data_IF_145664854044
#
_entry.id   IF_145664854044
#
_cell.length_a   1.000
_cell.length_b   1.000
_cell.length_c   1.000
_cell.angle_alpha   90.00
_cell.angle_beta   90.00
_cell.angle_gamma   90.00
#
_symmetry.space_group_name_H-M   'P 1'
#
loop_
_entity.id
_entity.type
_entity.pdbx_description
1 polymer ?
#
# COMPACT_ATOMS: atom_id res chain seq x y z
N UNK A 1 -4.97 -0.77 16.34
CA UNK A 1 -4.41 -0.72 15.13
C UNK A 1 -4.94 -2.06 14.32
N UNK A 2 -6.00 -1.51 13.71
CA UNK A 2 -6.84 -2.78 13.20
C UNK A 2 -7.36 -2.65 11.56
N UNK A 3 -7.79 -1.33 11.03
CA UNK A 3 -7.50 -0.91 9.91
C UNK A 3 -6.71 -0.06 9.16
N UNK A 4 -5.83 -0.66 8.53
CA UNK A 4 -4.50 -0.05 7.82
C UNK A 4 -4.67 0.33 6.30
N UNK A 5 -3.79 0.97 6.19
CA UNK A 5 -2.96 1.73 4.81
C UNK A 5 -1.51 1.36 4.85
N UNK A 6 -1.27 0.53 3.45
CA UNK A 6 0.08 0.57 2.83
C UNK A 6 -0.15 1.11 2.02
N UNK A 7 0.55 2.68 1.48
CA UNK A 7 0.49 3.33 0.40
C UNK A 7 1.90 3.84 0.10
N UNK A 8 2.24 4.83 -0.89
CA UNK A 8 3.98 4.83 -1.10
C UNK A 8 4.00 4.59 -2.30
N UNK A 9 5.44 4.76 -2.97
CA UNK A 9 6.04 4.86 -4.45
C UNK A 9 5.77 3.24 -4.73
N UNK A 10 5.81 3.59 -6.00
CA UNK A 10 5.71 2.32 -6.46
C UNK A 10 6.48 1.42 -6.48
N UNK A 11 7.42 0.48 -6.69
CA UNK A 11 8.56 -0.44 -6.32
C UNK A 11 9.18 -0.11 -5.07
N UNK A 12 8.64 0.29 -4.00
CA UNK A 12 8.91 0.63 -2.55
C UNK A 12 9.02 -0.71 -1.76
N UNK A 13 8.19 -1.58 -2.57
CA UNK A 13 7.80 -2.62 -1.93
C UNK A 13 6.75 -3.11 -0.55
N UNK A 14 5.64 -2.40 -1.12
CA UNK A 14 4.61 -2.52 -0.18
C UNK A 14 3.65 -3.66 0.02
N UNK A 15 3.73 -4.45 -1.34
CA UNK A 15 2.69 -5.74 -0.90
C UNK A 15 3.64 -6.56 -0.04
N UNK A 16 4.71 -6.48 -0.02
CA UNK A 16 6.29 -7.23 0.45
C UNK A 16 5.91 -6.49 2.24
N UNK A 17 5.96 -5.67 2.89
CA UNK A 17 5.53 -4.82 3.76
C UNK A 17 4.06 -5.32 4.37
N UNK A 18 3.07 -5.45 3.59
CA UNK A 18 1.50 -5.57 4.11
C UNK A 18 1.29 -6.70 4.53
N UNK A 19 2.59 -7.87 3.43
CA UNK A 19 2.01 -9.27 3.58
C UNK A 19 3.11 -9.71 5.27
N UNK A 20 3.96 -9.02 5.47
CA UNK A 20 4.94 -9.16 6.70
C UNK A 20 3.87 -8.89 7.94
N UNK A 21 3.52 -7.41 7.76
CA UNK A 21 2.41 -7.54 8.78
C UNK A 21 1.19 -8.16 8.69
N UNK A 22 0.73 -8.67 7.79
CA UNK A 22 -0.79 -9.34 7.72
C UNK A 22 -0.08 -11.15 8.85
N UNK A 23 1.31 -11.44 8.53
CA UNK A 23 1.77 -13.04 8.83
C UNK A 23 2.18 -12.30 10.37
N UNK A 24 2.39 -11.23 10.78
CA UNK A 24 2.54 -10.86 12.25
C UNK A 24 1.37 -10.72 13.00
N UNK A 25 0.24 -10.10 12.18
CA UNK A 25 -0.97 -9.32 12.84
C UNK A 25 -1.91 -10.42 12.95
N UNK A 26 -2.29 -11.20 11.79
CA UNK A 26 -2.92 -11.96 11.61
C UNK A 26 -4.34 -10.90 10.79
N UNK A 27 -4.19 -10.14 10.46
CA UNK A 27 -5.33 -9.28 9.66
C UNK A 27 -5.39 -9.47 9.00
N UNK A 28 -6.62 -9.42 8.05
CA UNK A 28 -6.79 -10.03 6.36
C UNK A 28 -6.35 -8.74 5.79
N UNK A 29 -5.67 -8.89 4.88
CA UNK A 29 -4.79 -8.32 3.66
C UNK A 29 -5.42 -7.86 2.46
N UNK A 30 -5.95 -7.05 1.20
CA UNK A 30 -6.45 -6.95 0.86
C UNK A 30 -5.83 -5.72 -0.39
N UNK A 31 -5.11 -6.65 -1.57
CA UNK A 31 -4.75 -5.34 -2.56
C UNK A 31 -5.55 -5.04 -3.67
N UNK A 32 -5.43 -3.51 -4.06
CA UNK A 32 -6.25 -2.92 -4.30
C UNK A 32 -6.26 -3.27 -6.09
N UNK A 33 -4.67 -3.44 -6.28
CA UNK A 33 -4.37 -4.47 -7.90
C UNK A 33 -5.34 -6.02 -7.98
N UNK A 34 -5.56 -6.21 -7.42
CA UNK A 34 -6.49 -7.74 -7.29
C UNK A 34 -8.08 -7.20 -7.29
N UNK A 35 -8.63 -6.43 -6.83
CA UNK A 35 -9.74 -5.49 -6.90
C UNK A 35 -10.42 -4.90 -8.22
N UNK A 36 -8.94 -4.50 -8.69
CA UNK A 36 -9.07 -3.61 -10.09
C UNK A 36 -9.08 -4.17 -11.37
N UNK A 37 -8.04 -5.20 -11.54
CA UNK A 37 -7.43 -6.24 -12.03
C UNK A 37 -8.18 -7.63 -12.31
N UNK A 38 -8.10 -7.93 -13.55
CA UNK A 38 -8.90 -9.29 -14.19
C UNK A 38 -7.29 -9.96 -14.50
N UNK A 39 -7.39 -11.46 -14.23
CA UNK A 39 -6.53 -12.08 -15.18
C UNK A 39 -6.06 -12.08 -16.04
N UNK A 40 -7.11 -11.49 -17.16
CA UNK A 40 -6.84 -11.44 -18.51
C UNK A 40 -6.83 -9.84 -18.92
N UNK A 41 -6.00 -9.38 -17.54
CA UNK A 41 -5.28 -7.83 -18.26
C UNK A 41 -6.39 -7.02 -18.31
N UNK A 42 -7.73 -7.03 -18.24
CA UNK A 42 -8.79 -6.29 -18.48
C UNK A 42 -9.11 -5.51 -16.82
N UNK A 43 -9.69 -4.65 -16.90
CA UNK A 43 -10.35 -3.45 -15.66
C UNK A 43 -11.51 -4.46 -15.38
N UNK A 44 -12.18 -4.25 -14.08
CA UNK A 44 -13.46 -4.10 -13.45
C UNK A 44 -13.92 -2.63 -13.66
N UNK A 45 -15.38 -2.29 -13.65
CA UNK A 45 -15.40 -1.22 -13.47
C UNK A 45 -15.33 -0.58 -12.70
N UNK A 46 -15.54 1.01 -12.36
CA UNK A 46 -14.93 1.45 -11.37
C UNK A 46 -16.68 1.43 -9.97
N UNK A 47 -17.63 1.38 -10.79
CA UNK A 47 -18.45 0.83 -9.47
C UNK A 47 -18.52 -0.22 -8.99
N UNK A 48 -18.11 -0.92 -10.10
CA UNK A 48 -17.75 -2.51 -9.14
C UNK A 48 -16.64 -2.62 -8.06
N UNK A 49 -15.13 -1.78 -8.40
CA UNK A 49 -14.52 -1.30 -7.54
C UNK A 49 -14.62 -0.90 -6.62
N UNK A 50 -15.50 0.21 -6.36
CA UNK A 50 -15.60 0.94 -5.64
C UNK A 50 -17.02 0.67 -4.62
N UNK A 51 -17.98 -0.44 -4.75
CA UNK A 51 -18.67 -1.36 -4.07
C UNK A 51 -17.66 -2.53 -3.59
N UNK A 52 -17.02 -3.53 -3.97
CA UNK A 52 -15.96 -4.06 -3.17
C UNK A 52 -15.26 -3.45 -2.25
N UNK A 53 -14.64 -2.63 -2.92
CA UNK A 53 -13.60 -1.39 -1.69
C UNK A 53 -14.67 -1.41 -0.75
N UNK A 54 -15.82 -0.47 -0.62
CA UNK A 54 -16.90 -0.22 0.60
C UNK A 54 -17.21 -1.40 1.42
N UNK A 55 -17.35 -2.75 0.77
CA UNK A 55 -17.66 -4.14 1.86
C UNK A 55 -16.26 -4.08 2.72
N UNK A 56 -15.33 -4.07 2.19
CA UNK A 56 -14.27 -4.28 3.01
C UNK A 56 -13.78 -3.30 3.81
N UNK A 57 -14.27 -1.75 3.41
CA UNK A 57 -13.91 -0.83 4.71
C UNK A 57 -14.92 -1.37 6.04
N UNK A 58 -16.50 -1.38 5.59
CA UNK A 58 -16.97 -2.07 6.45
C UNK A 58 -16.60 -3.41 7.61
N UNK A 59 -15.65 -3.44 7.24
CA UNK A 59 -15.28 -4.76 7.78
C UNK A 59 -14.26 -4.60 9.31
N UNK A 60 -14.58 -5.07 10.72
CA UNK A 60 -13.99 -4.60 11.98
C UNK A 60 -12.40 -4.56 11.01
N UNK A 61 -11.87 -5.32 10.76
CA UNK A 61 -10.17 -5.61 10.44
C UNK A 61 -9.97 -5.46 9.01
N UNK A 62 -8.75 -4.78 8.49
CA UNK A 62 -8.23 -4.91 7.30
C UNK A 62 -6.60 -4.63 7.29
N UNK A 63 -6.18 -4.81 6.17
CA UNK A 63 -4.92 -3.97 5.62
C UNK A 63 -5.43 -4.26 4.14
N UNK A 64 -5.00 -2.65 3.74
CA UNK A 64 -5.08 -2.47 2.59
C UNK A 64 -3.95 -1.37 1.61
N UNK A 65 -3.53 -2.79 0.79
CA UNK A 65 -2.17 -2.14 -0.19
C UNK A 65 -2.60 -1.63 -1.35
N UNK A 66 -1.87 -0.39 -1.36
CA UNK A 66 -2.43 -0.25 -2.53
C UNK A 66 -2.75 1.46 -2.74
N UNK A 67 -1.97 2.43 -4.06
CA UNK A 67 -2.74 4.29 -3.74
C UNK A 67 -3.77 4.38 -4.27
N UNK A 68 -4.25 4.14 -5.38
CA UNK A 68 -5.82 4.58 -6.13
C UNK A 68 -6.25 5.90 -5.86
N UNK A 69 -5.79 6.78 -5.86
CA UNK A 69 -5.88 8.25 -5.30
C UNK A 69 -7.01 8.36 -5.29
N UNK A 70 -7.53 8.56 -6.50
CA UNK A 70 -9.48 8.40 -6.35
C UNK A 70 -10.45 7.99 -5.45
N UNK A 71 -9.43 7.28 -4.86
CA UNK A 71 -10.76 6.52 -3.28
C UNK A 71 -9.60 6.63 -1.95
N UNK A 72 -8.51 7.30 -1.95
CA UNK A 72 -7.85 7.83 -0.94
C UNK A 72 -8.59 8.10 -0.03
N UNK A 73 -9.46 9.31 -0.23
CA UNK A 73 -9.66 9.78 0.87
C UNK A 73 -10.97 9.10 1.46
N UNK A 74 -11.34 8.34 0.84
CA UNK A 74 -12.37 7.32 1.81
C UNK A 74 -12.06 6.46 2.61
N UNK A 75 -10.38 5.64 2.18
CA UNK A 75 -9.34 4.98 2.70
C UNK A 75 -9.44 5.74 3.96
N UNK A 76 -8.95 6.78 4.02
CA UNK A 76 -8.06 7.65 4.89
C UNK A 76 -9.15 7.48 5.53
N UNK A 77 -10.40 8.08 5.95
CA UNK A 77 -11.43 8.05 6.67
C UNK A 77 -11.81 6.61 7.52
N UNK A 78 -11.35 6.08 6.78
CA UNK A 78 -12.35 4.69 7.30
C UNK A 78 -10.97 3.86 8.37
N UNK A 79 -9.90 4.36 8.08
CA UNK A 79 -8.62 3.98 9.08
C UNK A 79 -7.67 4.44 10.27
N UNK A 80 -7.15 3.82 11.10
CA UNK A 80 -6.39 3.89 11.92
C UNK A 80 -5.36 4.19 11.67
N UNK A 81 -4.55 3.79 11.30
CA UNK A 81 -3.16 3.86 10.69
C UNK A 81 -2.97 3.80 9.74
N UNK A 82 -1.94 4.59 8.94
CA UNK A 82 -0.93 4.64 7.63
C UNK A 82 0.18 4.45 7.62
N UNK A 83 0.89 3.38 6.68
CA UNK A 83 2.22 3.57 6.88
C UNK A 83 2.43 3.87 5.41
N UNK A 84 3.32 4.69 5.17
CA UNK A 84 3.49 5.58 4.02
C UNK A 84 5.46 4.91 3.95
N UNK A 85 5.43 4.43 2.48
CA UNK A 85 6.89 4.13 1.84
C UNK A 85 7.26 4.77 1.08
N UNK A 86 7.95 6.01 1.35
CA UNK A 86 8.43 7.15 0.67
C UNK A 86 9.94 6.67 0.58
N UNK A 87 10.26 6.02 -0.29
CA UNK A 87 11.62 5.59 -0.44
C UNK A 87 12.46 6.72 -1.71
N UNK A 88 13.56 6.30 -2.11
CA UNK A 88 14.23 7.09 -2.62
C UNK A 88 13.85 6.32 -4.46
N UNK A 89 13.79 7.42 -5.30
CA UNK A 89 13.40 6.84 -6.98
C UNK A 89 14.30 5.75 -7.30
N UNK A 90 15.70 5.72 -6.50
CA UNK A 90 16.34 4.47 -7.30
C UNK A 90 16.19 3.51 -6.63
N UNK A 91 15.76 3.51 -5.31
CA UNK A 91 15.12 2.17 -4.81
C UNK A 91 13.90 1.23 -5.53
N UNK A 92 13.41 2.51 -6.02
CA UNK A 92 11.57 1.69 -5.94
C UNK A 92 11.91 1.37 -7.77
N UNK A 93 12.77 2.17 -8.08
CA UNK A 93 13.13 1.26 -9.70
C UNK A 93 13.45 0.15 -9.77
N UNK A 94 14.41 -0.07 -8.64
CA UNK A 94 15.65 -1.16 -8.83
C UNK A 94 14.24 -2.40 -8.52
N UNK A 95 13.58 -2.31 -7.70
CA UNK A 95 12.39 -2.83 -6.86
C UNK A 95 10.81 -3.51 -7.67
N UNK A 96 11.19 -2.21 -8.65
CA UNK A 96 10.09 -2.54 -9.37
C UNK A 96 10.77 -3.56 -10.57
N UNK A 97 12.11 -3.37 -11.47
CA UNK A 97 12.52 -4.60 -12.03
C UNK A 97 12.83 -5.64 -11.38
N UNK A 98 13.45 -6.08 -10.45
CA UNK A 98 13.62 -7.27 -9.45
C UNK A 98 12.18 -8.18 -9.14
N UNK A 99 11.10 -7.58 -9.34
CA UNK A 99 10.08 -8.35 -9.60
C UNK A 99 9.65 -8.80 -11.09
N UNK A 100 10.25 -8.57 -12.13
CA UNK A 100 10.11 -8.58 -13.55
C UNK A 100 10.10 -10.42 -13.67
N UNK A 101 9.30 -11.26 -14.20
CA UNK A 101 9.05 -12.66 -14.55
C UNK A 101 8.98 -13.53 -13.34
N UNK A 102 8.33 -12.78 -12.02
CA UNK A 102 8.33 -13.51 -10.65
C UNK A 102 7.04 -13.59 -10.70
N UNK A 103 6.43 -14.63 -9.78
CA UNK A 103 5.33 -14.99 -9.22
C UNK A 103 4.79 -13.61 -8.23
N UNK A 104 3.39 -13.47 -8.21
CA UNK A 104 3.73 -11.97 -7.44
C UNK A 104 1.79 -12.25 -6.88
N UNK A 105 1.94 -12.00 -5.55
CA UNK A 105 -0.01 -12.43 -4.54
C UNK A 105 -0.54 -11.32 -5.20
N UNK A 106 -0.24 -10.05 -5.43
CA UNK A 106 -0.47 -9.00 -5.38
C UNK A 106 -1.01 -8.69 -6.99
N UNK A 107 -0.49 -9.74 -7.31
CA UNK A 107 -1.08 -9.49 -9.63
C UNK A 107 -1.66 -11.10 -9.89
N UNK A 108 -2.53 -10.78 -10.58
CA UNK A 108 -3.03 -11.80 -11.61
C UNK A 108 -1.99 -12.38 -12.21
N UNK A 109 -1.01 -11.61 -13.10
CA UNK A 109 -0.33 -12.16 -14.36
C UNK A 109 1.02 -12.16 -13.49
N UNK A 110 2.17 -12.51 -14.61
CA UNK A 110 3.49 -12.02 -14.35
C UNK A 110 3.76 -11.27 -15.33
N UNK A 111 4.76 -10.46 -14.88
CA UNK A 111 5.03 -9.05 -15.36
C UNK A 111 6.57 -9.90 -16.12
N UNK A 112 6.72 -9.73 -18.09
CA UNK A 112 7.70 -10.26 -18.33
C UNK A 112 8.56 -9.44 -18.51
N UNK A 113 8.20 -7.77 -18.59
CA UNK A 113 9.03 -7.19 -19.13
C UNK A 113 8.77 -5.70 -18.03
N UNK A 114 9.93 -4.84 -18.09
CA UNK A 114 9.56 -3.73 -17.96
C UNK A 114 8.83 -2.53 -18.61
N UNK A 115 7.85 -2.32 -18.09
CA UNK A 115 6.69 -1.52 -19.49
C UNK A 115 7.30 -0.04 -18.93
N UNK A 116 7.98 0.84 -19.90
CA UNK A 116 8.23 2.60 -20.16
C UNK A 116 7.41 3.11 -19.37
N UNK A 117 6.15 3.27 -19.99
CA UNK A 117 5.27 3.58 -19.40
C UNK A 117 4.98 3.61 -17.60
N UNK A 118 5.02 2.52 -17.01
CA UNK A 118 5.00 2.21 -15.99
C UNK A 118 6.22 2.59 -15.28
N UNK A 119 7.71 2.37 -15.97
CA UNK A 119 8.83 3.12 -15.48
C UNK A 119 8.62 4.90 -15.53
N UNK A 120 8.07 5.66 -16.36
CA UNK A 120 7.81 6.81 -16.60
C UNK A 120 7.04 7.11 -15.07
N UNK A 121 5.95 6.21 -14.83
CA UNK A 121 4.88 6.62 -13.76
C UNK A 121 5.98 6.85 -12.26
N UNK A 122 6.68 5.70 -12.05
CA UNK A 122 7.74 5.92 -11.15
C UNK A 122 8.39 7.13 -10.94
N UNK A 123 9.08 7.51 -12.41
CA UNK A 123 10.12 8.48 -12.23
C UNK A 123 9.16 10.18 -11.59
N UNK A 124 7.94 9.80 -12.55
CA UNK A 124 7.02 11.01 -12.33
C UNK A 124 6.08 10.82 -10.46
N UNK A 125 5.79 10.06 -9.89
CA UNK A 125 5.22 9.89 -9.11
C UNK A 125 5.80 10.51 -7.69
N UNK A 126 7.18 11.10 -7.38
CA UNK A 126 7.66 12.31 -6.55
C UNK A 126 6.98 13.75 -6.59
N UNK A 127 6.77 14.11 -7.96
CA UNK A 127 6.59 15.13 -8.33
C UNK A 127 4.78 14.70 -8.48
N UNK A 128 4.03 14.14 -9.03
CA UNK A 128 2.45 14.00 -9.66
C UNK A 128 1.55 13.19 -8.74
N UNK A 129 2.02 12.26 -7.97
CA UNK A 129 1.26 11.75 -6.62
C UNK A 129 1.66 11.73 -5.05
N UNK A 130 2.86 11.60 -5.21
CA UNK A 130 3.60 12.19 -3.85
C UNK A 130 3.36 13.04 -2.64
N UNK A 131 2.63 14.47 -3.49
CA UNK A 131 2.55 15.26 -2.37
C UNK A 131 1.05 15.57 -2.15
N UNK A 132 0.12 14.81 -3.28
CA UNK A 132 -1.21 14.48 -2.93
C UNK A 132 -1.43 13.97 -1.74
N UNK A 133 -0.36 12.77 -1.30
CA UNK A 133 -0.43 11.64 -0.66
C UNK A 133 -0.11 12.51 0.51
N UNK A 134 0.86 13.28 0.92
CA UNK A 134 1.57 14.08 1.64
C UNK A 134 0.23 14.99 2.40
N UNK A 135 -0.33 15.89 1.31
CA UNK A 135 -1.41 16.85 2.06
C UNK A 135 -2.77 15.88 2.38
N UNK A 136 -3.08 14.91 2.11
CA UNK A 136 -4.09 13.64 2.77
C UNK A 136 -3.63 13.76 3.96
N UNK A 137 -2.35 12.69 3.72
CA UNK A 137 -1.74 12.46 5.63
C UNK A 137 -1.41 13.49 6.22
N UNK A 138 -1.58 15.13 6.09
CA UNK A 138 -1.39 16.24 7.09
C UNK A 138 -2.37 16.51 7.51
N UNK A 139 -3.54 16.23 6.53
CA UNK A 139 -5.01 16.37 7.11
C UNK A 139 -5.34 15.60 7.98
N UNK A 140 -5.23 14.62 8.26
CA UNK A 140 -5.43 13.52 9.48
C UNK A 140 -4.50 13.33 9.83
N UNK A 141 -3.34 14.16 10.25
CA UNK A 141 -2.08 13.61 11.26
C UNK A 141 -2.43 13.45 13.00
N UNK A 142 -3.79 14.41 13.01
CA UNK A 142 -4.11 14.34 14.63
C UNK A 142 -5.09 13.38 14.66
N UNK A 143 -5.68 12.43 13.70
CA UNK A 143 -6.68 11.74 14.34
C UNK A 143 -6.30 10.34 13.70
N UNK A 144 -5.26 10.13 13.12
CA UNK A 144 -4.50 8.78 12.34
C UNK A 144 -3.21 8.82 12.73
N UNK A 145 -2.97 7.34 12.65
CA UNK A 145 -1.27 6.98 13.15
C UNK A 145 -0.99 7.40 11.74
N UNK A 146 0.18 7.90 11.31
CA UNK A 146 1.06 7.96 10.34
C UNK A 146 2.29 7.40 10.32
N UNK A 147 2.76 6.84 9.56
CA UNK A 147 4.25 6.28 10.31
C UNK A 147 4.60 6.64 8.50
N UNK A 148 5.79 7.07 8.25
CA UNK A 148 6.69 7.33 6.81
C UNK A 148 7.95 6.65 7.28
N UNK A 149 8.03 5.86 6.29
CA UNK A 149 9.55 5.29 6.47
C UNK A 149 10.32 5.83 5.05
N UNK A 150 11.33 6.12 5.10
CA UNK A 150 12.31 6.74 4.39
C UNK A 150 13.32 5.56 3.59
N UNK A 151 13.46 4.53 4.23
CA UNK A 151 14.37 3.24 3.80
C UNK A 151 13.63 2.05 4.04
N UNK A 152 14.33 0.91 2.98
CA UNK A 152 13.51 -0.65 3.72
C UNK A 152 14.36 -1.16 4.87
N UNK A 153 14.94 -0.74 5.33
CA UNK A 153 15.57 -0.57 6.82
C UNK A 153 15.01 -0.13 7.52
N UNK A 154 14.42 1.11 8.16
CA UNK A 154 13.32 1.34 8.78
C UNK A 154 12.32 0.65 8.66
N UNK A 155 11.43 0.31 7.48
CA UNK A 155 10.32 -0.68 7.65
C UNK A 155 10.51 -1.82 8.35
N UNK A 156 11.80 -2.64 7.89
CA UNK A 156 12.17 -3.54 8.32
C UNK A 156 12.52 -3.86 10.08
N UNK A 157 13.22 -2.69 10.43
CA UNK A 157 13.36 -2.42 11.73
C UNK A 157 11.97 -2.59 12.52
N UNK A 158 10.73 -1.86 11.85
CA UNK A 158 9.53 -1.56 12.52
C UNK A 158 8.80 -2.94 12.64
N UNK A 159 8.98 -4.00 11.34
CA UNK A 159 8.42 -5.08 11.80
C UNK A 159 9.20 -5.84 12.80
N UNK A 160 10.22 -6.06 12.46
CA UNK A 160 10.96 -7.00 13.89
C UNK A 160 10.90 -6.44 15.16
N UNK A 161 10.28 -5.21 15.22
CA UNK A 161 9.57 -4.77 16.87
C UNK A 161 8.11 -4.59 16.65
N UNK A 162 7.47 -5.50 16.08
CA UNK A 162 5.75 -4.91 15.54
C UNK A 162 5.00 -5.59 17.23
N UNK A 163 5.53 -6.97 17.58
CA UNK A 163 5.02 -7.34 18.60
C UNK A 163 5.37 -6.66 20.04
N UNK A 164 6.30 -5.78 20.14
CA UNK A 164 6.75 -4.67 20.46
C UNK A 164 5.29 -3.40 20.64
N UNK A 165 5.24 -2.77 19.58
CA UNK A 165 4.44 -2.02 19.05
C UNK A 165 3.24 -1.96 18.91
N UNK A 166 2.84 -3.26 18.84
CA UNK A 166 1.67 -3.66 18.55
C UNK A 166 0.73 -4.22 20.16
N UNK A 167 1.62 -4.67 20.63
CA UNK A 167 1.31 -4.77 22.56
C UNK A 167 0.85 -3.11 23.10
N UNK A 168 2.12 -1.77 22.84
CA UNK A 168 2.01 -0.62 23.11
C UNK A 168 0.76 0.08 22.63
N UNK A 169 0.68 -0.54 21.52
CA UNK A 169 -0.53 0.04 20.82
C UNK A 169 -2.63 -0.40 20.84
N UNK A 170 -2.26 -1.40 21.38
CA UNK A 170 -3.24 -2.36 21.88
C UNK A 170 -3.45 -1.32 23.60
N UNK A 171 -2.79 -0.92 24.48
CA UNK A 171 -3.32 -0.56 25.78
C UNK A 171 -3.24 1.24 25.46
N UNK A 172 -3.16 1.76 24.43
CA UNK A 172 -3.51 2.60 24.50
C UNK A 172 -4.97 3.12 23.90
#
# INVERSE_FOLDING_TARGET
>A
MEKILVIGSPGAGKSTFARKLRDETGIPLYYLDLLWHRPDRTNVAREEFDMRLAQILEKDRWIIDGNYLRTLEMRMRACDTVFLLDYPMEVCLAGAEERIGKKREDLPWIETEFDEEFRQWILDFPKDQLPVIYEMTEQYRNEKKIIVFRSREEAEDFLNKADYYLHKWRAE
#
